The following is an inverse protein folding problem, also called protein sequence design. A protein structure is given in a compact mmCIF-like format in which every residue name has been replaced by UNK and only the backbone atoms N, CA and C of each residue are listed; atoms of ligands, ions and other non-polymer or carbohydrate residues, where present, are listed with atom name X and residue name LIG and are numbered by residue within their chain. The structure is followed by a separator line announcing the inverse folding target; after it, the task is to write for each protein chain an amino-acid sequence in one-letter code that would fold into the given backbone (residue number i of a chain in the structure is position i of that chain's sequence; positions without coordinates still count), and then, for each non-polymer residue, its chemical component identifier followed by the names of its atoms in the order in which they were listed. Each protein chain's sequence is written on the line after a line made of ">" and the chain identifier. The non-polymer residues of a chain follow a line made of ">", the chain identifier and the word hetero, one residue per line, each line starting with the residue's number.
data_IF_167257048230
#
_entry.id   IF_167257048230
#
_cell.length_a   1.000
_cell.length_b   1.000
_cell.length_c   1.000
_cell.angle_alpha   90.00
_cell.angle_beta   90.00
_cell.angle_gamma   90.00
#
_symmetry.space_group_name_H-M   'P 1'
#
loop_
_entity.id
_entity.type
_entity.pdbx_description
1 polymer ?
#
# COMPACT_ATOMS: atom_id res chain seq x y z
N UNK A 1 15.29 3.89 -12.53
CA UNK A 1 13.86 4.21 -13.14
C UNK A 1 13.12 4.58 -12.00
N UNK A 2 12.43 5.42 -12.20
CA UNK A 2 11.19 5.87 -11.40
C UNK A 2 10.22 5.25 -11.13
N UNK A 3 9.38 4.94 -10.14
CA UNK A 3 8.36 4.06 -10.14
C UNK A 3 7.37 4.69 -10.57
N UNK A 4 6.11 4.36 -11.07
CA UNK A 4 4.92 5.18 -11.69
C UNK A 4 4.07 5.39 -10.53
N UNK A 5 3.54 6.61 -11.07
CA UNK A 5 2.59 6.63 -9.72
C UNK A 5 1.06 5.68 -9.28
N UNK A 6 1.04 5.06 -10.26
CA UNK A 6 0.38 3.66 -9.97
C UNK A 6 1.14 2.85 -8.70
N UNK A 7 2.45 2.77 -9.10
CA UNK A 7 3.29 1.40 -8.20
C UNK A 7 3.17 1.97 -6.45
N UNK A 8 2.62 3.57 -6.26
CA UNK A 8 2.46 4.17 -5.33
C UNK A 8 1.36 3.81 -4.24
N UNK A 9 0.25 3.26 -4.75
CA UNK A 9 -1.44 2.63 -4.30
C UNK A 9 -1.26 1.29 -4.12
N UNK A 10 -1.63 1.05 -2.68
CA UNK A 10 -1.80 -0.13 -2.60
C UNK A 10 -2.87 -0.67 -3.66
N UNK A 11 -2.81 -1.96 -4.15
CA UNK A 11 -3.89 -2.66 -5.18
C UNK A 11 -4.96 -2.98 -4.57
N UNK A 12 -5.04 -3.46 -3.07
CA UNK A 12 -6.00 -3.74 -2.67
C UNK A 12 -7.23 -2.86 -2.05
N UNK A 13 -6.53 -1.58 -1.43
CA UNK A 13 -7.55 -0.54 -1.64
C UNK A 13 -7.38 0.80 -1.87
N UNK A 14 -6.60 0.60 -2.96
CA UNK A 14 -6.51 1.64 -4.38
C UNK A 14 -6.18 3.34 -3.29
N UNK A 15 -5.71 3.18 -2.30
CA UNK A 15 -4.96 4.02 -1.42
C UNK A 15 -3.67 4.24 -1.67
N UNK A 16 -2.86 5.76 -2.24
CA UNK A 16 -1.78 5.94 -1.50
C UNK A 16 -0.90 5.48 -0.32
N UNK A 17 0.44 5.29 -0.59
CA UNK A 17 0.93 4.62 0.61
C UNK A 17 1.64 5.86 1.28
N UNK A 18 1.93 5.83 2.44
CA UNK A 18 2.18 6.71 3.88
C UNK A 18 2.74 6.33 4.62
N UNK A 19 3.95 6.80 5.34
CA UNK A 19 4.67 6.79 6.36
C UNK A 19 3.81 6.56 7.58
N UNK A 20 2.46 6.54 7.73
CA UNK A 20 1.76 6.59 9.26
C UNK A 20 0.69 5.32 9.20
N UNK A 21 -0.16 5.68 8.14
CA UNK A 21 -1.45 4.93 8.19
C UNK A 21 -1.03 3.41 7.08
N UNK A 22 -0.48 3.98 5.93
CA UNK A 22 -0.34 2.91 4.79
C UNK A 22 0.57 2.53 4.47
N UNK A 23 1.48 2.42 5.60
CA UNK A 23 2.80 1.86 5.24
C UNK A 23 3.12 0.47 4.43
N UNK A 24 3.94 0.74 2.93
CA UNK A 24 4.08 0.02 2.01
C UNK A 24 4.95 -1.33 2.56
N UNK A 25 4.14 -2.64 3.27
CA UNK A 25 4.80 -3.75 3.45
C UNK A 25 4.88 -4.78 2.48
N UNK A 26 6.41 -5.39 2.30
CA UNK A 26 6.33 -6.63 1.62
C UNK A 26 6.12 -7.95 2.35
N UNK A 27 5.31 -8.98 1.37
CA UNK A 27 5.44 -10.05 1.46
C UNK A 27 6.53 -11.00 1.10
N UNK A 28 6.70 -12.77 1.79
CA UNK A 28 8.17 -13.32 1.25
C UNK A 28 7.56 -13.62 -0.12
N UNK A 29 6.72 -13.08 -1.24
CA UNK A 29 6.37 -13.30 -2.38
C UNK A 29 7.24 -12.05 -2.98
N UNK A 30 8.14 -10.88 -2.39
CA UNK A 30 7.92 -9.76 -2.89
C UNK A 30 6.82 -8.40 -3.44
N UNK A 31 5.68 -9.25 -3.28
CA UNK A 31 4.62 -8.24 -3.28
C UNK A 31 4.58 -7.16 -2.30
N UNK A 32 3.83 -6.29 -2.88
CA UNK A 32 3.88 -4.71 -1.77
C UNK A 32 2.35 -4.77 -1.29
N UNK A 33 1.95 -4.46 -0.34
CA UNK A 33 0.58 -4.34 0.18
C UNK A 33 0.77 -2.88 1.36
N UNK A 34 -0.29 -2.30 1.92
CA UNK A 34 -0.39 -1.39 2.85
C UNK A 34 -0.46 -2.82 4.03
N UNK A 35 0.04 -1.96 5.04
CA UNK A 35 -0.55 -2.34 6.46
C UNK A 35 -1.78 -2.65 7.03
N UNK A 36 -2.30 -1.85 6.92
CA UNK A 36 -3.83 -2.56 7.04
C UNK A 36 -4.47 -3.09 6.28
N UNK A 37 -4.59 -3.16 5.36
CA UNK A 37 -4.69 -4.15 4.56
C UNK A 37 -4.53 -5.96 4.83
N UNK A 38 -3.06 -5.52 5.17
CA UNK A 38 -2.35 -7.37 5.67
C UNK A 38 -2.74 -7.72 6.33
N UNK A 39 -3.34 -6.85 7.42
CA UNK A 39 -3.59 -6.84 8.62
C UNK A 39 -5.18 -7.84 8.92
N UNK A 40 -6.24 -6.56 7.88
CA UNK A 40 -7.49 -7.27 7.34
C UNK A 40 -7.53 -8.74 6.65
N UNK A 41 -6.85 -8.99 5.69
CA UNK A 41 -6.44 -10.44 5.52
C UNK A 41 -5.79 -11.49 5.91
N UNK A 42 -4.97 -11.05 7.44
CA UNK A 42 -4.62 -11.98 7.91
C UNK A 42 -5.36 -12.89 8.90
N UNK A 43 -5.07 -14.02 8.98
CA UNK A 43 -5.24 -15.21 10.25
C UNK A 43 -4.65 -15.51 10.79
N UNK A 44 -5.39 -15.98 12.51
CA UNK A 44 -4.12 -16.86 12.84
C UNK A 44 -5.16 -18.00 12.52
N UNK A 45 -4.37 -19.03 12.29
CA UNK A 45 -4.23 -20.40 11.78
C UNK A 45 -3.20 -21.35 13.09
N UNK A 46 -3.96 -22.41 13.68
CA UNK A 46 -2.36 -22.96 15.05
C UNK A 46 -1.14 -21.92 15.82
N UNK A 47 -1.52 -20.83 15.88
CA UNK A 47 -0.95 -20.02 16.58
C UNK A 47 0.20 -19.44 15.92
N UNK A 48 -0.01 -19.18 14.03
CA UNK A 48 0.66 -18.78 13.41
C UNK A 48 -0.17 -17.37 12.64
N UNK A 49 0.25 -16.47 12.96
CA UNK A 49 -0.42 -15.35 11.90
C UNK A 49 -0.37 -15.85 10.12
N UNK A 50 -1.32 -15.61 9.64
CA UNK A 50 -0.96 -16.32 7.61
C UNK A 50 -1.76 -14.88 7.38
N UNK A 51 -1.09 -14.65 5.88
CA UNK A 51 -1.47 -14.01 4.33
C UNK A 51 -1.32 -14.49 3.42
N UNK A 52 -2.58 -14.47 2.60
CA UNK A 52 -2.31 -15.12 1.25
C UNK A 52 -2.30 -14.14 0.51
N UNK A 53 -1.08 -14.05 -0.41
CA UNK A 53 -0.92 -12.91 -1.51
C UNK A 53 -2.17 -13.04 -2.49
N UNK A 54 -2.98 -11.70 -2.47
CA UNK A 54 -4.03 -11.52 -3.88
C UNK A 54 -3.42 -11.73 -5.07
N UNK A 55 -2.31 -11.28 -5.57
CA UNK A 55 -1.72 -11.37 -6.83
C UNK A 55 -0.84 -13.05 -7.11
N UNK A 56 -0.67 -13.41 -6.32
CA UNK A 56 0.27 -14.92 -6.72
C UNK A 56 -0.44 -15.71 -5.80
N UNK A 57 -1.34 -15.51 -4.97
CA UNK A 57 -1.67 -16.80 -4.30
C UNK A 57 -0.89 -17.43 -2.96
N UNK A 58 0.37 -16.70 -3.06
CA UNK A 58 1.77 -17.62 -2.08
C UNK A 58 1.17 -16.83 -0.58
N UNK A 59 1.24 -18.31 0.72
CA UNK A 59 0.84 -17.99 1.72
C UNK A 59 2.19 -17.00 2.80
N UNK A 60 1.63 -16.15 3.12
CA UNK A 60 3.37 -15.88 4.27
C UNK A 60 2.76 -15.84 5.42
N UNK A 61 3.39 -16.56 5.91
CA UNK A 61 4.07 -17.11 7.45
C UNK A 61 4.59 -16.25 8.34
N UNK A 62 3.73 -15.70 9.77
CA UNK A 62 4.63 -15.04 10.79
C UNK A 62 4.41 -15.21 12.69
N UNK A 63 5.82 -15.20 13.12
CA UNK A 63 5.03 -15.19 14.33
C UNK A 63 4.04 -13.81 15.02
N UNK A 64 3.04 -15.06 16.16
CA UNK A 64 1.86 -13.86 16.43
C UNK A 64 2.87 -12.95 17.43
N UNK A 65 4.04 -13.49 17.52
CA UNK A 65 4.55 -12.14 18.70
C UNK A 65 4.73 -10.46 18.40
N UNK A 66 4.16 -10.22 17.15
CA UNK A 66 3.95 -9.19 16.75
C UNK A 66 2.51 -9.24 15.67
N UNK A 67 1.90 -8.17 15.63
CA UNK A 67 1.08 -7.81 14.50
C UNK A 67 1.21 -8.25 13.01
N UNK A 68 0.66 -8.89 12.34
CA UNK A 68 1.18 -9.22 10.62
C UNK A 68 2.20 -8.56 10.15
N UNK A 69 1.57 -7.24 9.66
CA UNK A 69 2.43 -6.12 9.40
C UNK A 69 3.75 -5.84 10.17
N UNK A 70 3.71 -5.95 11.48
CA UNK A 70 4.58 -5.31 12.12
C UNK A 70 6.64 -6.29 11.65
N UNK A 71 5.74 -7.56 11.72
CA UNK A 71 6.92 -8.73 11.32
C UNK A 71 7.17 -9.15 9.59
N UNK A 72 6.62 -8.19 9.08
CA UNK A 72 7.22 -7.57 7.45
C UNK A 72 8.15 -6.76 6.93
N UNK A 73 8.72 -6.70 6.01
CA UNK A 73 9.70 -5.73 5.50
C UNK A 73 9.12 -4.65 4.75
N UNK A 74 9.97 -3.67 5.58
CA UNK A 74 9.03 -2.37 4.37
C UNK A 74 9.36 -2.10 3.36
N UNK A 75 8.54 -1.60 2.04
CA UNK A 75 9.53 -1.53 0.93
C UNK A 75 10.14 -0.22 0.81
N UNK A 76 11.45 -0.10 0.76
CA UNK A 76 12.01 1.12 0.84
C UNK A 76 11.88 1.79 -0.49
N UNK A 77 12.21 1.64 -1.46
CA UNK A 77 11.93 2.00 -2.43
C UNK A 77 10.96 2.94 -2.77
N UNK A 78 9.75 2.46 -2.53
CA UNK A 78 8.56 2.92 -2.65
C UNK A 78 8.33 4.10 -1.11
N UNK A 79 8.91 3.45 0.27
CA UNK A 79 9.22 4.47 1.32
C UNK A 79 9.52 6.05 1.29
N UNK A 80 10.77 5.44 0.67
CA UNK A 80 11.79 6.88 0.06
C UNK A 80 11.13 7.91 -0.51
N UNK A 81 10.17 7.32 -1.62
CA UNK A 81 9.84 8.29 -2.39
C UNK A 81 8.45 9.05 -2.13
N UNK A 82 8.04 8.39 -0.79
CA UNK A 82 6.62 8.87 -0.22
C UNK A 82 7.15 10.46 0.58
N UNK A 83 8.90 10.59 1.08
CA UNK A 83 8.99 11.82 1.47
C UNK A 83 8.85 13.00 -0.08
N UNK A 84 9.65 12.69 -0.98
CA UNK A 84 9.28 13.60 -1.81
C UNK A 84 8.05 14.31 -2.17
N UNK A 85 6.73 13.22 -2.31
CA UNK A 85 5.67 13.69 -2.28
C UNK A 85 4.78 14.42 -0.84
N UNK A 86 4.99 13.89 0.37
CA UNK A 86 4.96 14.75 1.17
C UNK A 86 5.60 16.29 1.65
N UNK A 87 6.69 16.45 1.23
CA UNK A 87 6.95 17.78 0.83
C UNK A 87 6.69 18.59 0.17
N UNK A 88 5.60 18.38 -1.28
CA UNK A 88 5.07 19.39 -1.63
C UNK A 88 3.61 19.65 -1.62
N UNK A 89 2.70 18.59 -0.17
CA UNK A 89 1.67 19.24 -0.03
C UNK A 89 1.96 19.87 1.53
N UNK A 90 3.17 19.79 2.13
CA UNK A 90 3.21 21.15 3.16
C UNK A 90 3.68 22.09 2.60
N UNK A 91 3.93 22.27 1.82
CA UNK A 91 4.49 23.79 1.43
C UNK A 91 3.67 24.27 0.30
N UNK A 92 2.31 23.42 -0.13
CA UNK A 92 1.44 24.06 -0.74
C UNK A 92 0.23 25.01 0.87
N UNK A 93 -0.05 24.61 2.01
CA UNK A 93 -0.57 24.80 2.62
C UNK A 93 -0.06 26.32 3.34
N UNK A 94 1.25 26.24 3.35
CA UNK A 94 2.03 27.54 3.88
C UNK A 94 1.98 28.53 2.74
N UNK A 95 1.59 28.07 1.61
CA UNK A 95 1.08 29.73 0.72
C UNK A 95 0.13 30.11 0.85
N UNK A 96 -0.93 29.49 1.43
CA UNK A 96 -2.41 30.09 1.14
C UNK A 96 -2.80 30.86 2.32
N UNK A 97 -2.42 30.91 3.60
CA UNK A 97 -1.84 31.68 4.63
C UNK A 97 -2.10 33.46 4.27
N UNK A 98 -1.85 34.08 3.30
CA UNK A 98 -2.26 35.86 3.12
C UNK A 98 -3.23 36.27 2.46
N UNK A 99 -4.04 35.80 2.28
CA UNK A 99 -5.14 36.97 1.60
C UNK A 99 -6.97 36.14 2.48
N UNK A 100 -7.11 37.18 3.01
CA UNK A 100 -8.50 37.10 3.84
C UNK A 100 -9.85 37.36 2.41
N UNK A 101 -10.99 36.83 2.78
CA UNK A 101 -12.44 36.81 2.26
C UNK A 101 -13.09 37.68 1.16
N UNK A 102 -13.87 36.58 0.61
CA UNK A 102 -15.62 36.91 -0.08
C UNK A 102 -15.91 35.75 -0.34
N UNK A 103 -17.20 35.62 -0.03
CA UNK A 103 -18.32 35.18 -0.48
C UNK A 103 -18.53 33.92 -1.16
N UNK A 104 -19.46 33.27 -0.54
CA UNK A 104 -20.85 32.02 -1.15
C UNK A 104 -20.56 31.34 -2.20
N UNK A 105 -20.28 30.30 -2.19
CA UNK A 105 -21.22 29.18 -3.16
C UNK A 105 -20.56 27.65 -2.42
N UNK A 106 -21.53 26.89 -1.28
CA UNK A 106 -21.28 25.40 -1.80
C UNK A 106 -20.68 25.22 -2.89
N UNK A 107 -20.24 24.12 -3.58
CA UNK A 107 -20.48 22.60 -4.12
C UNK A 107 -19.39 21.71 -3.12
N UNK A 108 -20.55 21.03 -3.56
CA UNK A 108 -20.34 19.42 -3.04
C UNK A 108 -19.29 18.91 -3.66
N UNK A 109 -17.73 18.86 -2.71
CA UNK A 109 -16.75 17.91 -3.70
C UNK A 109 -17.16 16.68 -3.45
N UNK A 110 -18.18 15.98 -4.12
CA UNK A 110 -18.37 14.49 -3.82
C UNK A 110 -16.68 13.93 -4.02
N UNK A 111 -16.45 13.18 -3.01
CA UNK A 111 -15.64 12.26 -3.37
C UNK A 111 -15.82 11.45 -4.51
N UNK A 112 -15.22 11.44 -5.29
CA UNK A 112 -15.00 11.19 -6.88
C UNK A 112 -14.71 9.87 -6.60
N UNK A 113 -15.29 8.90 -6.63
CA UNK A 113 -15.82 7.32 -7.54
C UNK A 113 -15.14 7.36 -8.80
N UNK A 114 -14.35 7.35 -9.06
CA UNK A 114 -13.80 7.67 -10.44
C UNK A 114 -13.59 5.77 -10.61
N UNK A 115 -14.41 5.55 -11.38
CA UNK A 115 -14.20 3.92 -10.68
C UNK A 115 -13.53 3.09 -11.30
N UNK A 116 -12.46 2.88 -10.41
CA UNK A 116 -10.59 2.29 -10.61
C UNK A 116 -10.80 1.11 -11.12
N UNK A 117 -12.48 0.37 -11.46
CA UNK A 117 -12.38 -0.88 -12.11
C UNK A 117 -11.48 -1.29 -13.11
N UNK A 118 -10.80 -0.14 -14.41
CA UNK A 118 -9.80 -0.38 -14.96
C UNK A 118 -8.60 -0.27 -14.65
N UNK A 119 -8.20 0.15 -13.34
CA UNK A 119 -6.53 -0.08 -12.29
C UNK A 119 -6.72 -1.29 -12.15
N UNK A 120 -7.82 -2.11 -11.66
CA UNK A 120 -8.38 -3.16 -11.13
C UNK A 120 -7.56 -4.14 -12.18
N UNK A 121 -8.51 -3.73 -13.28
CA UNK A 121 -8.23 -5.11 -14.49
C UNK A 121 -6.98 -5.01 -15.58
N UNK A 122 -6.39 -4.45 -15.35
CA UNK A 122 -5.38 -3.20 -15.85
C UNK A 122 -3.89 -4.41 -14.96
N UNK A 123 -3.76 -4.14 -13.37
CA UNK A 123 -2.86 -4.45 -12.65
C UNK A 123 -3.03 -6.04 -12.54
N UNK A 124 -4.25 -6.82 -12.31
CA UNK A 124 -3.65 -8.18 -12.86
C UNK A 124 -3.30 -8.46 -14.16
N UNK A 125 -3.21 -8.12 -15.13
CA UNK A 125 -2.58 -8.04 -16.00
C UNK A 125 -1.40 -8.79 -16.59
N UNK A 126 -0.46 -7.62 -15.87
CA UNK A 126 0.82 -7.22 -15.51
C UNK A 126 2.39 -7.99 -14.64
N UNK A 127 1.28 -8.68 -13.87
CA UNK A 127 1.82 -9.78 -13.22
C UNK A 127 2.03 -11.28 -13.35
N UNK A 128 2.20 -11.33 -14.82
CA UNK A 128 2.52 -12.77 -14.71
C UNK A 128 4.31 -12.89 -14.75
N UNK A 129 4.63 -13.10 -13.22
CA UNK A 129 5.97 -13.07 -12.85
C UNK A 129 6.20 -14.97 -13.11
N UNK A 130 7.43 -15.01 -12.66
CA UNK A 130 7.36 -16.72 -12.83
C UNK A 130 7.99 -16.48 -11.33
N UNK A 131 7.26 -18.01 -10.23
CA UNK A 131 7.75 -18.20 -9.20
C UNK A 131 8.78 -19.17 -9.30
N UNK A 132 9.89 -18.25 -9.05
CA UNK A 132 10.80 -19.12 -8.55
C UNK A 132 11.27 -19.56 -7.26
N UNK A 133 11.28 -20.70 -6.74
CA UNK A 133 10.56 -21.45 -5.68
C UNK A 133 12.04 -20.98 -5.13
N UNK A 134 11.74 -20.76 -3.84
CA UNK A 134 12.97 -20.79 -2.45
C UNK A 134 12.55 -21.78 -1.83
N UNK A 135 13.85 -22.89 -1.05
CA UNK A 135 12.90 -23.84 -0.35
C UNK A 135 13.28 -23.25 1.02
N UNK A 136 12.20 -23.22 1.76
CA UNK A 136 12.22 -22.87 3.28
C UNK A 136 12.92 -24.13 4.04
N UNK A 137 14.18 -24.36 4.07
CA UNK A 137 14.77 -25.64 4.90
C UNK A 137 14.35 -24.91 6.40
N UNK A 138 13.61 -25.84 7.04
CA UNK A 138 13.98 -25.50 8.18
C UNK A 138 14.52 -27.25 9.14
N UNK A 139 15.61 -26.62 9.89
CA UNK A 139 16.15 -27.49 10.12
C UNK A 139 15.88 -27.96 11.69
#
# INVERSE_FOLDING_TARGET
>A
MGLMSEDMECCVCLQPYSRREKIPRVLHCEHTFCGLCLQAMSRLQSGVLTVCCPLCRWITCTEPSLTLPGSLWVNTEIWDQILDRQQEEEEEWKGANRQTRTTTHSPSRHCGLRLKLQNFLRRMKSLNFPISKQEILIE
#
